data_IF_193735367213
#
_entry.id   IF_193735367213
#
_cell.length_a   1.000
_cell.length_b   1.000
_cell.length_c   1.000
_cell.angle_alpha   90.00
_cell.angle_beta   90.00
_cell.angle_gamma   90.00
#
_symmetry.space_group_name_H-M   'P 1'
#
loop_
_entity.id
_entity.type
_entity.pdbx_description
1 polymer ?
#
# COMPACT_ATOMS: atom_id res chain seq x y z
N UNK A 1 -8.52 35.06 -15.33
CA UNK A 1 -9.51 33.80 -14.61
C UNK A 1 -9.72 34.15 -13.16
N UNK A 2 -10.57 34.86 -12.14
CA UNK A 2 -11.03 35.05 -10.79
C UNK A 2 -11.08 33.67 -10.63
N UNK A 3 -9.96 32.72 -9.69
CA UNK A 3 -10.46 31.72 -9.06
C UNK A 3 -11.32 31.54 -8.36
N UNK A 4 -12.36 30.59 -8.30
CA UNK A 4 -13.66 30.65 -7.31
C UNK A 4 -12.41 29.89 -6.16
N UNK A 5 -12.68 30.55 -4.96
CA UNK A 5 -12.41 30.75 -3.81
C UNK A 5 -12.93 29.39 -3.18
N UNK A 6 -12.33 27.91 -2.73
CA UNK A 6 -12.81 27.10 -2.39
C UNK A 6 -13.27 27.14 -0.91
N UNK A 7 -15.03 26.74 -0.98
CA UNK A 7 -15.42 26.75 0.98
C UNK A 7 -14.69 25.63 1.34
N UNK A 8 -14.05 26.14 2.33
CA UNK A 8 -13.75 25.24 3.67
C UNK A 8 -14.71 24.31 3.94
N UNK A 9 -16.27 24.86 4.47
CA UNK A 9 -16.94 24.04 4.73
C UNK A 9 -17.51 22.47 3.79
N UNK A 10 -17.28 23.12 2.69
CA UNK A 10 -17.45 21.85 1.44
C UNK A 10 -16.54 21.32 1.06
N UNK A 11 -15.29 21.41 1.12
CA UNK A 11 -14.03 20.74 1.55
C UNK A 11 -13.76 19.20 3.00
N UNK A 12 -13.99 19.98 4.17
CA UNK A 12 -14.59 19.26 5.03
C UNK A 12 -15.64 18.18 5.18
N UNK A 13 -16.56 18.92 4.28
CA UNK A 13 -17.72 17.57 4.49
C UNK A 13 -17.65 16.89 3.23
N UNK A 14 -16.79 17.05 2.40
CA UNK A 14 -16.41 16.12 1.30
C UNK A 14 -15.54 14.84 1.77
N UNK A 15 -14.66 15.37 2.28
CA UNK A 15 -13.42 14.62 3.05
C UNK A 15 -14.41 13.37 3.94
N UNK A 16 -15.36 14.12 4.81
CA UNK A 16 -15.85 13.08 5.76
C UNK A 16 -16.62 12.12 5.46
N UNK A 17 -17.77 13.15 4.34
CA UNK A 17 -18.01 11.99 3.71
C UNK A 17 -17.93 10.59 2.78
N UNK A 18 -16.89 11.05 1.85
CA UNK A 18 -16.41 9.94 1.19
C UNK A 18 -15.68 9.19 2.31
N UNK A 19 -14.58 9.55 3.24
CA UNK A 19 -14.08 8.33 4.10
C UNK A 19 -14.95 7.45 4.40
N UNK A 20 -16.35 8.08 5.44
CA UNK A 20 -17.21 7.47 6.22
C UNK A 20 -18.16 6.29 5.09
N UNK A 21 -18.15 6.82 3.80
CA UNK A 21 -19.01 5.88 3.03
C UNK A 21 -17.97 4.56 2.60
N UNK A 22 -16.09 4.91 2.24
CA UNK A 22 -15.55 4.20 2.22
C UNK A 22 -15.58 2.92 3.22
N UNK A 23 -15.31 3.85 4.76
CA UNK A 23 -14.96 2.61 6.15
C UNK A 23 -16.44 1.92 6.09
N UNK A 24 -17.91 2.57 6.03
CA UNK A 24 -19.20 1.64 6.40
C UNK A 24 -19.38 0.74 5.03
N UNK A 25 -18.56 1.08 4.05
CA UNK A 25 -18.39 -0.54 2.99
C UNK A 25 -17.94 -2.00 3.79
N UNK A 26 -16.84 -1.46 4.61
CA UNK A 26 -15.47 -1.98 4.59
C UNK A 26 -15.96 -2.39 6.30
N UNK A 27 -17.09 -2.35 6.94
CA UNK A 27 -17.64 -2.76 7.96
C UNK A 27 -17.76 -4.61 7.75
N UNK A 28 -17.81 -4.85 6.69
CA UNK A 28 -17.75 -6.27 6.31
C UNK A 28 -16.67 -6.52 4.99
N UNK A 29 -16.23 -7.37 5.60
CA UNK A 29 -14.74 -7.58 4.89
C UNK A 29 -14.23 -8.91 4.37
N UNK A 30 -13.75 -9.44 3.49
CA UNK A 30 -13.40 -10.87 3.55
C UNK A 30 -11.93 -11.12 3.61
N UNK A 31 -11.22 -10.23 3.62
CA UNK A 31 -9.71 -10.32 4.50
C UNK A 31 -9.64 -8.58 5.11
N UNK A 32 -9.12 -8.89 5.89
CA UNK A 32 -8.17 -7.44 6.84
C UNK A 32 -6.76 -7.83 7.08
N UNK A 33 -6.35 -6.91 6.55
CA UNK A 33 -4.53 -7.01 6.70
C UNK A 33 -4.02 -6.01 7.59
N UNK A 34 -2.97 -6.78 8.43
CA UNK A 34 -2.66 -5.85 9.63
C UNK A 34 -1.12 -5.30 9.46
N UNK A 35 -1.09 -3.89 8.77
CA UNK A 35 0.72 -3.55 8.35
C UNK A 35 0.42 -3.26 6.74
N UNK A 36 0.93 -2.39 6.51
CA UNK A 36 0.96 -1.60 5.28
C UNK A 36 2.52 -2.08 4.83
N UNK A 37 3.55 -3.08 5.33
CA UNK A 37 4.80 -3.56 4.49
C UNK A 37 4.44 -3.97 3.23
N UNK A 38 6.20 -4.19 2.71
CA UNK A 38 6.35 -4.89 1.38
C UNK A 38 5.12 -6.27 1.39
N UNK A 39 5.15 -7.30 2.24
CA UNK A 39 4.17 -8.53 1.85
C UNK A 39 3.15 -8.15 2.33
N UNK A 40 2.40 -7.12 3.15
CA UNK A 40 1.59 -6.83 3.33
C UNK A 40 0.36 -6.48 2.36
N UNK A 41 1.26 -5.25 1.48
CA UNK A 41 1.06 -4.73 0.31
C UNK A 41 0.48 -5.91 -0.73
N UNK A 42 1.45 -6.67 -0.76
CA UNK A 42 1.95 -7.84 -1.90
C UNK A 42 0.51 -8.91 -1.98
N UNK A 43 0.10 -9.22 -0.63
CA UNK A 43 -0.88 -9.63 -0.32
C UNK A 43 -2.39 -9.46 -0.30
N UNK A 44 -2.43 -7.82 -0.31
CA UNK A 44 -3.26 -6.97 -0.13
C UNK A 44 -3.90 -6.82 -1.88
N UNK A 45 -2.88 -7.05 -2.85
CA UNK A 45 -2.73 -6.67 -4.07
C UNK A 45 -3.51 -7.88 -5.01
N UNK A 46 -2.91 -8.98 -4.67
CA UNK A 46 -3.05 -9.86 -5.38
C UNK A 46 -3.77 -10.88 -4.97
N UNK A 47 -4.74 -10.64 -3.61
CA UNK A 47 -6.02 -10.81 -3.15
C UNK A 47 -7.62 -9.71 -3.89
N UNK A 48 -7.12 -8.61 -3.99
CA UNK A 48 -7.70 -7.74 -4.61
C UNK A 48 -8.12 -8.04 -6.08
N UNK A 49 -6.99 -8.24 -6.42
CA UNK A 49 -7.05 -8.99 -8.15
C UNK A 49 -7.86 -9.87 -8.47
N UNK A 50 -7.77 -11.22 -7.69
CA UNK A 50 -9.16 -12.24 -7.25
C UNK A 50 -9.95 -11.62 -7.18
N UNK A 51 -10.66 -10.45 -6.86
CA UNK A 51 -12.16 -9.75 -6.85
C UNK A 51 -12.04 -9.97 -5.10
N UNK A 52 -11.51 -10.61 -4.38
CA UNK A 52 -11.60 -10.53 -2.95
C UNK A 52 -12.05 -9.19 -2.27
N UNK A 53 -13.01 -8.76 -1.43
CA UNK A 53 -13.11 -7.02 -0.49
C UNK A 53 -11.57 -7.25 0.32
N UNK A 54 -11.06 -6.60 0.10
CA UNK A 54 -9.85 -6.55 0.98
C UNK A 54 -9.58 -5.14 1.38
N UNK A 55 -9.36 -4.96 3.06
CA UNK A 55 -8.88 -3.56 3.60
C UNK A 55 -7.39 -3.82 4.08
N UNK A 56 -6.26 -2.81 4.07
CA UNK A 56 -4.97 -3.02 4.71
C UNK A 56 -5.23 -1.51 5.91
N UNK A 57 -4.87 -2.16 6.71
CA UNK A 57 -4.53 -1.24 7.87
C UNK A 57 -3.44 -1.25 8.49
N UNK A 58 -2.80 0.28 8.63
CA UNK A 58 -1.32 0.86 8.53
C UNK A 58 -1.52 1.48 10.07
N UNK A 59 -0.55 1.46 10.88
CA UNK A 59 -0.27 2.71 11.99
C UNK A 59 -0.21 3.52 11.78
N UNK A 60 1.21 3.85 10.82
CA UNK A 60 1.65 4.53 10.53
C UNK A 60 1.36 5.76 9.07
N UNK A 61 1.94 6.90 9.28
CA UNK A 61 1.36 7.94 8.34
C UNK A 61 1.60 7.33 7.35
N UNK A 62 2.82 6.97 6.99
CA UNK A 62 3.28 6.49 5.34
C UNK A 62 2.72 5.07 5.59
N UNK A 63 2.27 4.53 4.57
CA UNK A 63 2.42 2.84 4.05
C UNK A 63 3.60 2.75 3.35
N UNK A 64 4.11 1.62 3.58
CA UNK A 64 5.07 0.61 3.06
C UNK A 64 6.13 0.58 4.27
N UNK A 65 6.42 0.37 5.38
CA UNK A 65 6.90 -0.31 6.68
C UNK A 65 8.45 0.47 6.27
N UNK A 66 9.67 -0.51 6.89
CA UNK A 66 10.80 -0.28 6.46
C UNK A 66 11.56 -0.42 5.52
N UNK A 67 10.88 -0.54 4.69
CA UNK A 67 11.77 -1.11 2.86
C UNK A 67 12.26 0.61 2.85
N UNK A 68 11.78 1.95 2.27
CA UNK A 68 12.14 3.01 1.76
C UNK A 68 13.29 3.48 2.65
N UNK A 69 14.25 2.96 3.44
CA UNK A 69 15.15 3.18 3.74
C UNK A 69 16.12 2.28 3.29
N UNK A 70 15.54 1.35 2.30
CA UNK A 70 16.72 0.28 2.13
C UNK A 70 17.53 -0.11 3.02
N UNK A 71 18.90 -0.71 2.96
CA UNK A 71 20.35 -1.00 3.47
C UNK A 71 20.96 0.20 4.34
N UNK A 72 21.33 0.25 5.51
CA UNK A 72 21.97 1.27 5.85
C UNK A 72 21.53 2.59 5.43
N UNK A 73 20.09 2.87 5.17
CA UNK A 73 19.92 4.40 4.91
C UNK A 73 20.24 4.70 3.72
N UNK A 74 20.75 3.69 2.59
CA UNK A 74 21.04 3.58 1.08
C UNK A 74 19.65 2.60 0.66
N UNK A 75 18.84 4.01 -0.19
CA UNK A 75 17.76 3.37 -0.61
C UNK A 75 17.66 2.86 -1.70
N UNK A 76 18.57 1.34 -1.90
CA UNK A 76 18.76 0.30 -2.69
C UNK A 76 18.54 -0.99 -1.84
N UNK A 77 17.83 -1.82 -2.40
CA UNK A 77 17.10 -3.45 -1.94
C UNK A 77 17.74 -4.21 -2.88
N UNK A 78 17.69 -5.60 -2.10
CA UNK A 78 18.34 -6.67 -2.86
C UNK A 78 17.56 -7.62 -3.24
N UNK A 79 16.71 -8.32 -4.35
CA UNK A 79 16.29 -9.10 -4.34
C UNK A 79 17.04 -10.33 -5.16
N UNK A 80 16.21 -11.75 -4.28
CA UNK A 80 16.61 -12.97 -5.29
C UNK A 80 15.67 -13.06 -6.48
N UNK A 81 16.56 -14.00 -7.02
CA UNK A 81 15.98 -14.14 -9.02
C UNK A 81 14.19 -14.34 -8.57
N UNK A 82 13.85 -15.56 -7.59
CA UNK A 82 13.18 -15.58 -7.28
C UNK A 82 11.81 -14.41 -7.09
N UNK A 83 12.42 -13.43 -6.22
CA UNK A 83 11.85 -12.31 -5.79
C UNK A 83 11.79 -11.27 -7.12
N UNK A 84 12.46 -11.28 -7.64
CA UNK A 84 12.34 -10.60 -9.03
C UNK A 84 11.29 -10.25 -9.93
N UNK A 85 10.30 -11.47 -10.51
CA UNK A 85 9.44 -11.83 -10.65
C UNK A 85 8.04 -10.53 -10.00
N UNK A 86 7.85 -10.59 -8.58
CA UNK A 86 7.10 -9.40 -8.53
C UNK A 86 7.73 -7.80 -8.66
N UNK A 87 9.33 -7.40 -8.83
CA UNK A 87 9.34 -6.51 -9.44
C UNK A 87 9.03 -5.89 -10.81
N UNK A 88 9.00 -7.27 -11.22
CA UNK A 88 9.04 -6.99 -12.77
C UNK A 88 7.11 -6.91 -12.93
N UNK A 89 6.34 -8.14 -12.00
CA UNK A 89 4.91 -7.51 -12.30
C UNK A 89 4.59 -6.06 -11.88
N UNK A 90 5.30 -5.35 -10.97
CA UNK A 90 5.41 -3.96 -10.47
C UNK A 90 5.78 -3.14 -11.51
N UNK A 91 6.21 -3.29 -12.72
CA UNK A 91 6.96 -2.54 -13.60
C UNK A 91 8.48 -1.90 -13.00
N UNK A 92 9.12 -1.86 -11.73
CA UNK A 92 10.20 -1.79 -11.24
C UNK A 92 11.46 -2.04 -12.10
N UNK A 93 12.19 -0.81 -12.10
CA UNK A 93 13.51 -1.32 -12.64
C UNK A 93 14.39 -2.08 -11.70
N UNK A 94 14.68 -3.02 -12.66
CA UNK A 94 15.94 -3.84 -11.64
C UNK A 94 17.18 -3.71 -12.23
N UNK A 95 18.22 -4.11 -11.72
CA UNK A 95 19.74 -4.49 -12.25
C UNK A 95 20.52 -5.81 -11.60
N UNK A 96 21.14 -6.61 -12.41
CA UNK A 96 21.62 -7.65 -12.10
C UNK A 96 23.03 -7.36 -11.59
N UNK A 97 23.52 -7.58 -10.17
CA UNK A 97 24.45 -7.23 -9.40
C UNK A 97 25.27 -8.45 -9.42
N UNK A 98 24.99 -9.94 -9.11
CA UNK A 98 25.82 -10.69 -9.09
C UNK A 98 24.32 -12.28 -10.17
N UNK A 99 24.93 -13.18 -10.32
CA UNK A 99 23.95 -14.39 -10.64
C UNK A 99 23.14 -14.66 -9.28
N UNK A 100 22.27 -14.07 -9.84
CA UNK A 100 20.97 -14.32 -8.87
C UNK A 100 20.46 -13.44 -7.68
N UNK A 101 21.16 -12.21 -8.15
CA UNK A 101 21.17 -10.90 -7.24
C UNK A 101 20.96 -9.56 -7.78
N UNK A 102 20.08 -9.35 -7.82
CA UNK A 102 18.98 -8.23 -8.45
C UNK A 102 18.97 -6.95 -7.20
N UNK A 103 19.47 -5.61 -7.76
CA UNK A 103 19.19 -4.29 -6.80
C UNK A 103 18.23 -3.56 -7.85
N UNK A 104 17.07 -3.11 -6.72
CA UNK A 104 16.29 -2.22 -7.29
C UNK A 104 16.14 -0.68 -6.31
N UNK A 105 15.21 0.41 -6.56
CA UNK A 105 15.38 1.49 -5.36
C UNK A 105 14.32 1.14 -5.03
N UNK A 106 14.51 1.22 -3.78
CA UNK A 106 13.27 0.83 -2.46
C UNK A 106 12.00 1.71 -2.74
N UNK A 107 12.21 2.86 -2.76
CA UNK A 107 11.61 3.94 -3.15
C UNK A 107 10.48 3.89 -4.15
N UNK A 108 11.09 3.57 -5.34
CA UNK A 108 10.17 2.90 -6.55
C UNK A 108 9.34 1.88 -6.58
N UNK A 109 10.35 0.34 -5.42
CA UNK A 109 9.22 -0.42 -5.27
C UNK A 109 8.06 -0.17 -4.40
N UNK A 110 8.38 0.61 -3.43
CA UNK A 110 7.09 0.87 -2.15
C UNK A 110 5.93 1.52 -3.00
N UNK A 111 6.35 2.88 -3.96
CA UNK A 111 5.86 3.42 -3.88
C UNK A 111 4.81 2.48 -5.16
N UNK A 112 5.29 1.85 -6.44
CA UNK A 112 4.82 0.99 -7.15
C UNK A 112 3.44 0.01 -6.22
N UNK A 113 4.14 -0.94 -5.05
CA UNK A 113 3.43 -1.57 -4.45
C UNK A 113 2.22 -0.97 -3.72
N UNK A 114 2.18 0.40 -3.31
CA UNK A 114 0.76 0.61 -2.42
C UNK A 114 0.46 1.13 -3.38
N UNK A 115 0.61 1.85 -4.89
CA UNK A 115 -0.33 1.79 -6.01
C UNK A 115 -1.13 0.63 -6.69
N UNK A 116 0.02 -0.61 -6.87
CA UNK A 116 -0.86 -1.98 -7.38
C UNK A 116 -1.92 -1.91 -6.21
N UNK A 117 -1.36 -2.43 -4.83
CA UNK A 117 -2.87 -2.77 -4.02
C UNK A 117 -4.02 -2.06 -4.12
N UNK A 118 -3.96 -0.67 -4.13
CA UNK A 118 -5.05 0.37 -4.60
C UNK A 118 -5.57 0.18 -5.84
N UNK A 119 -4.96 0.22 -7.00
CA UNK A 119 -5.46 -0.26 -8.08
C UNK A 119 -6.08 -1.17 -8.53
N UNK A 120 -5.80 -2.60 -7.76
CA UNK A 120 -6.09 -3.80 -7.83
C UNK A 120 -7.85 -3.61 -6.74
N UNK A 121 -8.00 -2.49 -5.74
CA UNK A 121 -9.17 -2.26 -5.41
C UNK A 121 -9.39 -2.61 -4.01
N UNK A 122 -7.98 -2.70 -3.38
CA UNK A 122 -7.62 -2.62 -1.51
C UNK A 122 -7.79 -1.61 -1.18
N UNK A 123 -8.54 -1.48 -0.08
CA UNK A 123 -8.65 -0.28 0.34
C UNK A 123 -7.48 0.02 1.35
N UNK A 124 -6.60 1.20 1.74
CA UNK A 124 -5.93 1.19 3.02
C UNK A 124 -6.43 2.12 3.94
N UNK A 125 -5.94 2.02 5.00
CA UNK A 125 -6.39 2.67 6.08
C UNK A 125 -5.22 2.95 7.09
N UNK A 126 -4.50 4.21 6.71
CA UNK A 126 -3.26 4.29 7.66
C UNK A 126 -3.92 5.33 8.50
N UNK A 127 -2.65 5.17 9.75
CA UNK A 127 -3.09 6.31 10.97
C UNK A 127 -4.08 5.35 12.07
N UNK A 128 -4.26 3.75 11.53
CA UNK A 128 -5.42 2.79 12.39
C UNK A 128 -4.11 1.97 12.94
N UNK A 129 -4.32 1.82 14.46
CA UNK A 129 -3.38 0.94 15.15
C UNK A 129 -4.47 -0.22 15.07
N UNK A 130 -4.46 -1.86 15.28
CA UNK A 130 -4.93 -2.60 15.56
C UNK A 130 -4.86 -3.39 16.63
N UNK A 131 -5.25 -3.48 17.95
CA UNK A 131 -5.36 -3.76 19.24
C UNK A 131 -5.57 -5.15 19.72
N UNK A 132 -6.51 -5.37 18.68
CA UNK A 132 -7.29 -6.88 19.51
C UNK A 132 -8.28 -7.60 18.31
N UNK A 133 -8.39 -8.63 18.88
CA UNK A 133 -9.04 -9.71 17.44
C UNK A 133 -10.65 -9.78 18.28
N UNK A 134 -11.22 -9.59 17.52
CA UNK A 134 -12.57 -10.41 17.56
C UNK A 134 -13.08 -11.24 17.23
N UNK A 135 -13.24 -12.08 18.36
CA UNK A 135 -13.24 -13.93 18.45
C UNK A 135 -14.78 -14.35 18.58
N UNK A 136 -15.59 -14.91 17.62
CA UNK A 136 -16.75 -14.92 17.73
C UNK A 136 -17.32 -16.31 17.66
#
# INVERSE_FOLDING_TARGET
MAGKKLDDVMVTRAIIDRYHKQLLSDLKLEVAIVGAGPAGLMAAHDLAEKGRKVAVFERNLAPGGGMWGGGLSYNIIVVQDQAREVLDKLGVKSEEYAPGYFTASSIETMAALILAAVRAGASIYNLLAFEDVMVS
#
